data_IF_655724228403
#
_entry.id   IF_655724228403
#
_cell.length_a   1.000
_cell.length_b   1.000
_cell.length_c   1.000
_cell.angle_alpha   90.00
_cell.angle_beta   90.00
_cell.angle_gamma   90.00
#
_symmetry.space_group_name_H-M   'P 1'
#
loop_
_entity.id
_entity.type
_entity.pdbx_description
1 polymer ?
#
# COMPACT_ATOMS: atom_id res chain seq x y z
N UNK A 1 3.08 -36.74 -8.63
CA UNK A 1 1.73 -35.51 -8.84
C UNK A 1 3.12 -34.52 -8.74
N UNK A 2 3.05 -33.85 -9.55
CA UNK A 2 4.01 -32.21 -9.26
C UNK A 2 2.72 -31.25 -9.03
N UNK A 3 2.35 -30.64 -8.28
CA UNK A 3 2.02 -29.32 -7.45
C UNK A 3 2.26 -27.79 -8.07
N UNK A 4 1.51 -28.18 -9.46
CA UNK A 4 1.23 -26.57 -9.89
C UNK A 4 1.25 -25.37 -9.12
N UNK A 5 2.65 -25.10 -9.17
CA UNK A 5 2.56 -22.90 -8.71
C UNK A 5 1.41 -22.39 -9.16
N UNK A 6 0.46 -22.15 -8.33
CA UNK A 6 -0.74 -21.27 -8.64
C UNK A 6 -0.05 -19.88 -9.30
N UNK A 7 -0.08 -19.31 -9.85
CA UNK A 7 0.65 -18.14 -10.27
C UNK A 7 -0.04 -17.01 -9.63
N UNK A 8 0.52 -16.78 -8.63
CA UNK A 8 -0.80 -14.96 -7.84
C UNK A 8 -0.24 -13.99 -9.29
N UNK A 9 -1.43 -13.19 -9.03
CA UNK A 9 -1.09 -11.98 -10.58
C UNK A 9 -1.24 -10.86 -9.64
N UNK A 10 -0.19 -10.20 -9.43
CA UNK A 10 -0.27 -9.05 -8.89
C UNK A 10 -0.27 -7.98 -10.03
N UNK A 11 -1.31 -7.12 -9.28
CA UNK A 11 -2.47 -6.24 -10.36
C UNK A 11 -1.68 -4.53 -9.49
N UNK A 12 -0.93 -4.29 -10.03
CA UNK A 12 -0.58 -2.53 -9.63
C UNK A 12 -1.62 -1.62 -10.02
N UNK A 13 -2.78 -1.19 -9.51
CA UNK A 13 -3.76 -0.34 -10.28
C UNK A 13 -3.18 1.01 -9.54
N UNK A 14 -2.48 1.75 -10.40
CA UNK A 14 -2.17 3.21 -9.94
C UNK A 14 -3.00 4.42 -9.66
N UNK A 15 -2.65 5.01 -8.93
CA UNK A 15 -3.30 6.24 -8.71
C UNK A 15 -2.44 6.92 -9.38
N UNK A 16 -2.23 7.38 -10.95
CA UNK A 16 -1.92 7.95 -11.59
C UNK A 16 -2.63 9.17 -11.85
N UNK A 17 -3.38 10.26 -10.61
CA UNK A 17 -4.25 11.26 -11.02
C UNK A 17 -4.10 12.35 -9.60
N UNK A 18 -3.01 13.06 -9.34
CA UNK A 18 -3.01 14.13 -8.66
C UNK A 18 -1.91 14.94 -9.47
N UNK A 19 -2.54 15.77 -10.26
CA UNK A 19 -2.69 16.89 -11.54
C UNK A 19 -2.91 16.00 -13.29
N UNK A 20 -2.91 16.46 -13.61
CA UNK A 20 -3.66 16.43 -15.15
C UNK A 20 -2.23 16.44 -16.15
N UNK A 21 -2.43 15.28 -16.78
CA UNK A 21 -1.89 15.08 -18.16
C UNK A 21 -1.98 13.84 -18.83
N UNK A 22 -3.03 13.47 -19.69
CA UNK A 22 -2.58 12.77 -20.71
C UNK A 22 -1.49 12.40 -21.58
N UNK A 23 -0.80 11.61 -21.92
CA UNK A 23 0.02 11.38 -22.87
C UNK A 23 0.58 9.85 -22.61
N UNK A 24 -0.26 9.06 -23.76
CA UNK A 24 -0.05 7.93 -24.15
C UNK A 24 2.05 8.21 -24.93
N UNK A 25 2.42 6.97 -25.04
CA UNK A 25 3.09 6.48 -26.30
C UNK A 25 4.40 5.30 -25.89
N UNK A 26 3.94 4.58 -26.37
CA UNK A 26 4.75 3.24 -26.93
C UNK A 26 5.95 3.86 -28.00
N UNK A 27 7.08 2.63 -27.83
CA UNK A 27 8.28 2.66 -29.03
C UNK A 27 9.17 3.99 -28.94
N UNK A 28 10.42 3.68 -28.78
CA UNK A 28 11.53 3.64 -29.26
C UNK A 28 12.32 5.16 -29.50
N UNK A 29 13.47 5.35 -29.08
CA UNK A 29 14.12 6.36 -30.06
C UNK A 29 15.13 7.16 -29.34
N UNK A 30 16.38 7.08 -29.48
CA UNK A 30 17.59 7.43 -29.15
C UNK A 30 17.75 9.12 -30.21
N UNK A 31 18.56 9.89 -29.31
CA UNK A 31 18.50 11.08 -29.92
C UNK A 31 19.31 11.89 -28.54
N UNK A 32 20.74 12.14 -28.66
CA UNK A 32 21.81 12.98 -28.05
C UNK A 32 21.77 14.26 -28.67
N UNK A 33 22.05 15.21 -27.55
CA UNK A 33 22.66 16.73 -27.93
C UNK A 33 23.35 17.13 -26.93
N UNK A 34 25.15 16.89 -27.06
CA UNK A 34 26.03 17.86 -26.42
C UNK A 34 25.53 19.26 -26.34
N UNK A 35 26.14 20.32 -25.89
CA UNK A 35 26.37 21.60 -25.91
C UNK A 35 27.24 22.31 -24.75
N UNK A 36 28.03 22.91 -25.60
CA UNK A 36 29.51 23.30 -24.68
C UNK A 36 29.45 24.92 -24.13
N UNK A 37 30.04 24.96 -22.88
CA UNK A 37 30.88 26.11 -22.70
C UNK A 37 30.59 26.72 -21.25
N UNK A 38 32.21 26.59 -19.96
CA UNK A 38 32.70 27.19 -20.26
C UNK A 38 32.69 28.75 -19.51
N UNK A 39 32.76 29.07 -18.04
CA UNK A 39 34.34 29.29 -17.50
C UNK A 39 34.49 30.04 -16.42
N UNK A 40 35.30 29.43 -15.13
CA UNK A 40 35.99 31.14 -14.04
C UNK A 40 35.34 30.67 -12.57
N UNK A 41 36.06 30.55 -11.49
CA UNK A 41 37.19 30.12 -10.96
C UNK A 41 37.05 31.15 -9.96
N UNK A 42 37.47 30.38 -8.72
CA UNK A 42 38.65 30.65 -7.77
C UNK A 42 39.20 29.67 -6.93
N UNK A 43 40.27 29.21 -6.19
CA UNK A 43 40.42 28.41 -5.51
C UNK A 43 40.98 28.76 -4.30
N UNK A 44 40.23 28.00 -3.44
CA UNK A 44 40.56 28.00 -1.64
C UNK A 44 40.39 27.18 -0.95
N UNK A 45 41.84 27.25 -0.42
CA UNK A 45 42.65 26.26 0.57
C UNK A 45 42.21 24.65 0.90
N UNK A 46 42.04 23.50 0.46
CA UNK A 46 41.60 22.61 1.21
C UNK A 46 42.00 22.61 2.88
N UNK A 47 41.27 22.78 3.40
CA UNK A 47 41.16 22.13 4.41
C UNK A 47 41.26 20.22 4.79
N UNK A 48 42.59 20.19 4.99
CA UNK A 48 42.67 19.10 5.26
C UNK A 48 42.06 18.06 6.51
N UNK A 49 40.49 18.48 7.06
CA UNK A 49 39.82 18.19 8.12
C UNK A 49 39.69 16.21 7.50
N UNK A 50 40.15 15.58 8.17
CA UNK A 50 39.64 14.04 8.55
C UNK A 50 38.58 14.03 8.53
N UNK A 51 37.07 13.64 7.31
CA UNK A 51 36.17 13.17 7.38
C UNK A 51 36.23 11.86 8.18
N UNK A 52 35.50 11.82 9.49
CA UNK A 52 34.77 10.75 10.30
C UNK A 52 34.47 9.92 9.35
N UNK A 53 35.22 8.54 9.10
CA UNK A 53 34.75 7.57 8.80
C UNK A 53 33.37 7.51 9.46
N UNK A 54 32.32 7.75 8.79
CA UNK A 54 30.65 7.07 8.63
C UNK A 54 30.65 6.00 9.54
N UNK A 55 30.30 6.13 10.89
CA UNK A 55 30.32 5.28 11.71
C UNK A 55 29.20 4.20 11.27
N UNK A 56 29.47 2.89 10.68
CA UNK A 56 28.50 1.84 10.43
C UNK A 56 27.41 1.97 11.11
N UNK A 57 26.35 2.46 10.10
CA UNK A 57 24.86 2.24 10.99
C UNK A 57 24.33 1.27 11.92
N UNK A 58 24.06 1.45 13.20
CA UNK A 58 24.24 0.22 14.44
C UNK A 58 22.62 -0.15 13.94
N UNK A 59 22.69 -1.31 13.20
CA UNK A 59 21.84 -2.03 12.27
C UNK A 59 21.88 -3.17 12.76
N UNK A 60 20.76 -4.26 13.45
CA UNK A 60 20.40 -5.21 13.53
C UNK A 60 19.13 -5.68 12.38
N UNK A 61 19.51 -6.86 12.58
CA UNK A 61 18.98 -7.92 11.48
C UNK A 61 17.45 -8.98 12.16
N UNK A 62 16.64 -9.54 11.51
CA UNK A 62 15.86 -10.45 11.99
C UNK A 62 16.56 -11.91 11.44
N UNK A 63 16.70 -13.07 11.91
CA UNK A 63 17.02 -14.10 11.90
C UNK A 63 16.73 -14.38 10.27
N UNK A 64 15.70 -14.57 9.21
CA UNK A 64 16.05 -14.69 8.35
C UNK A 64 16.24 -13.66 6.85
N UNK A 65 17.21 -12.56 7.72
CA UNK A 65 17.41 -11.11 6.87
C UNK A 65 16.45 -10.39 6.44
N UNK A 66 15.22 -10.94 6.76
CA UNK A 66 13.86 -10.10 5.88
C UNK A 66 13.98 -8.68 6.07
N UNK A 67 13.83 -8.34 7.81
CA UNK A 67 13.55 -7.37 8.50
C UNK A 67 14.98 -6.65 8.80
N UNK A 68 15.05 -5.19 9.03
CA UNK A 68 16.58 -4.31 9.55
C UNK A 68 16.12 -3.97 10.67
N UNK A 69 16.87 -3.74 11.66
CA UNK A 69 16.17 -2.27 12.98
C UNK A 69 17.42 -1.56 12.48
N UNK A 70 17.10 0.08 12.96
CA UNK A 70 17.90 0.91 13.14
C UNK A 70 17.43 1.64 14.27
N UNK A 71 18.52 2.08 15.28
CA UNK A 71 18.38 3.16 15.82
C UNK A 71 18.10 4.28 15.47
N UNK A 72 18.64 5.27 14.72
CA UNK A 72 18.41 6.36 14.11
C UNK A 72 17.46 6.12 13.17
N UNK A 73 16.28 6.35 13.00
CA UNK A 73 15.68 6.25 11.89
C UNK A 73 14.00 7.31 11.86
N UNK A 74 13.27 7.39 10.92
CA UNK A 74 12.32 8.61 11.27
C UNK A 74 11.30 8.21 12.19
N UNK A 75 10.78 9.71 12.80
CA UNK A 75 10.49 9.41 14.14
C UNK A 75 8.55 9.22 13.49
N UNK A 76 8.15 8.76 12.64
CA UNK A 76 6.89 8.28 12.23
C UNK A 76 7.01 7.08 11.50
N UNK A 77 8.01 6.52 11.41
CA UNK A 77 8.64 5.37 11.44
C UNK A 77 8.48 4.02 12.46
N UNK A 78 8.11 3.05 12.25
CA UNK A 78 8.99 2.27 13.26
C UNK A 78 9.99 1.98 13.81
N UNK A 79 10.79 2.21 13.09
CA UNK A 79 12.70 1.83 13.24
C UNK A 79 12.78 0.67 12.26
N UNK A 80 11.72 -0.32 11.98
CA UNK A 80 12.09 -1.37 11.42
C UNK A 80 11.98 -1.19 9.70
N UNK A 81 12.82 -2.04 9.33
CA UNK A 81 12.53 -1.82 7.57
C UNK A 81 12.57 -3.19 6.95
N UNK A 82 11.79 -3.05 5.81
CA UNK A 82 11.87 -4.10 4.58
C UNK A 82 12.31 -3.71 3.41
N UNK A 83 12.61 -4.40 2.98
CA UNK A 83 13.27 -3.87 1.39
C UNK A 83 14.26 -2.61 1.59
N UNK A 84 14.74 -2.42 2.13
CA UNK A 84 15.58 -0.91 2.38
C UNK A 84 14.62 0.33 2.83
N UNK A 85 13.21 0.38 2.88
CA UNK A 85 12.08 1.28 3.32
C UNK A 85 12.09 1.10 4.67
N UNK A 86 11.82 2.26 5.65
CA UNK A 86 11.24 1.88 6.45
C UNK A 86 9.70 1.73 6.88
N UNK A 87 9.81 0.94 7.71
CA UNK A 87 7.78 1.03 7.94
C UNK A 87 7.14 2.03 8.42
N UNK A 88 6.08 2.67 8.21
CA UNK A 88 5.23 3.21 8.72
C UNK A 88 4.78 3.42 10.06
N UNK A 89 4.37 4.16 10.84
CA UNK A 89 3.25 3.59 12.06
C UNK A 89 2.31 3.62 11.22
N UNK A 90 1.43 2.52 12.18
CA UNK A 90 -0.08 2.62 12.10
C UNK A 90 -0.92 3.82 12.45
N UNK A 91 -1.98 4.16 11.59
CA UNK A 91 -2.64 5.27 12.11
C UNK A 91 -3.54 4.45 12.60
N UNK A 92 -3.78 5.34 14.09
CA UNK A 92 -4.79 5.50 15.21
C UNK A 92 -6.41 5.25 14.73
N UNK A 93 -7.05 4.90 15.41
CA UNK A 93 -8.60 4.92 15.10
C UNK A 93 -9.09 6.26 15.07
N UNK A 94 -8.38 6.79 16.18
CA UNK A 94 -8.64 8.52 15.98
C UNK A 94 -8.89 9.07 14.61
N UNK A 95 -8.51 8.26 13.69
CA UNK A 95 -7.95 9.39 12.51
C UNK A 95 -9.20 8.45 11.50
N UNK A 96 -10.10 8.36 12.10
CA UNK A 96 -10.96 7.40 11.07
C UNK A 96 -11.73 8.50 10.75
N UNK A 97 -12.25 10.17 11.35
CA UNK A 97 -12.96 11.10 10.69
C UNK A 97 -12.05 11.66 9.49
N UNK A 98 -10.88 11.37 9.41
CA UNK A 98 -9.95 11.98 8.22
C UNK A 98 -10.24 10.81 6.82
N UNK A 99 -10.57 9.44 6.81
CA UNK A 99 -11.02 8.99 6.25
C UNK A 99 -11.89 8.96 5.83
N UNK A 100 -13.10 9.81 6.35
CA UNK A 100 -14.26 10.26 5.99
C UNK A 100 -14.51 11.49 5.38
N UNK A 101 -13.81 11.98 5.09
CA UNK A 101 -13.66 13.82 5.12
C UNK A 101 -14.08 14.15 3.59
N UNK A 102 -15.45 15.12 2.96
CA UNK A 102 -15.95 15.19 2.28
C UNK A 102 -15.06 15.18 1.04
N UNK A 103 -13.77 16.12 1.14
CA UNK A 103 -12.68 16.10 -0.09
C UNK A 103 -11.95 14.68 -0.48
N UNK A 104 -12.53 14.05 0.02
CA UNK A 104 -11.53 12.64 -0.08
C UNK A 104 -12.09 11.95 -1.74
N UNK A 105 -13.15 12.04 -1.77
CA UNK A 105 -13.63 11.45 -3.37
C UNK A 105 -13.22 12.27 -4.21
N UNK A 106 -12.89 13.87 -4.21
CA UNK A 106 -12.63 14.70 -5.28
C UNK A 106 -10.56 14.38 -4.98
N UNK A 107 -9.98 14.25 -4.03
CA UNK A 107 -8.53 14.07 -4.23
C UNK A 107 -7.87 12.75 -4.93
N UNK A 108 -8.91 11.72 -3.73
CA UNK A 108 -8.30 10.31 -3.98
C UNK A 108 -9.20 9.47 -4.83
N UNK A 109 -10.05 10.00 -5.49
CA UNK A 109 -11.02 9.32 -6.60
C UNK A 109 -11.35 7.85 -6.20
N UNK A 110 -12.12 7.68 -5.44
CA UNK A 110 -12.64 6.56 -4.65
C UNK A 110 -13.32 5.65 -5.76
N UNK A 111 -14.41 6.66 -5.91
CA UNK A 111 -14.94 5.68 -7.25
C UNK A 111 -14.51 5.07 -8.35
N UNK A 112 -13.92 5.80 -8.56
CA UNK A 112 -12.92 5.73 -10.16
C UNK A 112 -11.75 4.72 -9.78
N UNK A 113 -11.00 4.21 -8.47
CA UNK A 113 -10.72 3.61 -7.90
C UNK A 113 -11.24 1.79 -8.14
N UNK A 114 -12.49 1.81 -7.24
CA UNK A 114 -13.48 0.72 -7.13
C UNK A 114 -13.57 0.06 -8.88
N UNK A 115 -14.54 1.68 -9.42
CA UNK A 115 -14.78 1.37 -10.81
C UNK A 115 -13.57 0.45 -11.68
N UNK A 116 -12.17 0.45 -11.46
CA UNK A 116 -11.10 0.25 -11.84
C UNK A 116 -11.16 -1.19 -11.19
N UNK A 117 -11.54 -1.33 -10.44
CA UNK A 117 -10.75 -3.02 -9.47
C UNK A 117 -11.81 -4.34 -10.72
N UNK A 118 -12.68 -4.30 -11.54
CA UNK A 118 -13.34 -5.03 -12.54
C UNK A 118 -14.26 -5.99 -11.59
N UNK A 119 -14.73 -5.54 -10.44
CA UNK A 119 -15.69 -6.38 -9.95
C UNK A 119 -17.08 -6.82 -10.54
N UNK A 120 -17.00 -7.44 -9.78
CA UNK A 120 -18.05 -8.55 -10.80
C UNK A 120 -19.50 -8.63 -10.23
N UNK A 121 -20.74 -9.09 -10.07
CA UNK A 121 -21.81 -9.48 -9.23
C UNK A 121 -21.08 -10.94 -8.85
N UNK A 122 -21.45 -11.36 -7.65
CA UNK A 122 -21.09 -12.17 -7.01
C UNK A 122 -19.62 -12.68 -6.39
N UNK A 123 -18.61 -11.94 -6.90
CA UNK A 123 -17.60 -12.05 -6.33
C UNK A 123 -17.18 -11.69 -4.28
N UNK A 124 -15.94 -12.60 -3.98
CA UNK A 124 -15.53 -11.88 -2.12
C UNK A 124 -14.21 -11.14 -2.50
N UNK A 125 -14.38 -10.54 -1.83
CA UNK A 125 -13.05 -9.40 -2.08
C UNK A 125 -12.55 -8.98 -0.83
N UNK A 126 -11.35 -8.60 -0.22
CA UNK A 126 -11.09 -8.46 0.64
C UNK A 126 -10.74 -7.25 0.81
N UNK A 127 -10.93 -6.30 1.92
CA UNK A 127 -10.63 -4.79 2.23
C UNK A 127 -10.12 -4.94 3.31
N UNK A 128 -8.65 -4.89 3.25
CA UNK A 128 -7.29 -4.97 4.03
C UNK A 128 -7.06 -3.97 4.40
N UNK A 129 -7.03 -3.12 5.69
CA UNK A 129 -7.14 -2.15 6.42
C UNK A 129 -8.25 -1.45 6.15
N UNK A 130 -9.44 -2.18 6.00
CA UNK A 130 -10.78 -1.10 5.88
C UNK A 130 -10.94 0.03 6.11
N UNK A 131 -10.42 0.20 7.40
CA UNK A 131 -10.61 1.55 8.50
C UNK A 131 -12.19 1.50 9.24
N UNK A 132 -12.64 2.94 8.54
CA UNK A 132 -14.15 2.83 9.26
C UNK A 132 -15.41 2.58 7.59
N UNK A 133 -14.65 2.33 6.40
CA UNK A 133 -15.06 1.11 5.63
C UNK A 133 -15.72 1.61 4.52
N UNK A 134 -15.43 3.11 4.43
CA UNK A 134 -15.99 3.74 3.19
C UNK A 134 -15.49 2.91 1.92
N UNK A 135 -14.44 2.57 1.26
CA UNK A 135 -14.13 1.36 0.02
C UNK A 135 -14.73 0.39 0.58
N UNK A 136 -14.68 -0.16 1.63
CA UNK A 136 -15.80 -1.58 1.36
C UNK A 136 -17.03 -1.31 1.32
N UNK A 137 -17.71 -0.10 1.63
CA UNK A 137 -19.42 -0.55 1.07
C UNK A 137 -19.15 0.01 -0.31
N UNK A 138 -18.69 0.75 -0.80
CA UNK A 138 -18.15 1.03 -2.20
C UNK A 138 -18.56 -0.15 -2.82
N UNK A 139 -17.49 -1.26 -2.72
CA UNK A 139 -16.79 -2.75 -3.13
C UNK A 139 -18.47 -3.14 -2.91
N UNK A 140 -18.94 -3.10 -1.68
CA UNK A 140 -20.46 -3.72 -1.39
C UNK A 140 -21.58 -3.85 -2.55
N UNK A 141 -21.25 -2.37 -2.70
CA UNK A 141 -22.59 -2.00 -4.00
C UNK A 141 -22.02 -3.10 -4.93
N UNK A 142 -20.82 -3.04 -5.74
CA UNK A 142 -20.22 -3.39 -6.91
C UNK A 142 -20.63 -5.32 -6.99
N UNK A 143 -20.25 -5.66 -6.17
CA UNK A 143 -20.12 -6.95 -5.81
C UNK A 143 -21.46 -7.84 -5.64
N UNK A 144 -22.44 -6.44 -5.27
CA UNK A 144 -24.13 -7.03 -5.19
C UNK A 144 -24.54 -7.94 -4.18
N UNK A 145 -25.71 -8.42 -4.04
CA UNK A 145 -26.07 -9.38 -2.79
C UNK A 145 -26.40 -10.61 -2.65
N UNK A 146 -24.90 -11.11 -3.84
CA UNK A 146 -24.48 -12.32 -3.69
C UNK A 146 -22.98 -12.37 -3.90
N UNK A 147 -22.49 -11.19 -3.62
CA UNK A 147 -21.27 -11.09 -3.49
C UNK A 147 -21.13 -10.92 -1.81
N UNK A 148 -19.86 -10.64 -2.00
CA UNK A 148 -19.39 -10.39 -0.49
C UNK A 148 -17.89 -9.68 0.06
N UNK A 149 -17.86 -8.37 0.39
CA UNK A 149 -17.13 -8.31 1.30
C UNK A 149 -16.51 -8.40 2.89
N UNK A 150 -14.93 -8.90 2.96
CA UNK A 150 -14.18 -9.31 4.11
C UNK A 150 -13.57 -7.92 4.36
N UNK A 151 -14.41 -6.98 5.17
CA UNK A 151 -13.64 -5.72 5.66
C UNK A 151 -12.64 -6.50 6.76
N UNK A 152 -11.28 -6.32 6.43
CA UNK A 152 -10.18 -6.29 7.11
C UNK A 152 -9.75 -5.39 8.03
N UNK A 153 -9.25 -5.17 9.43
CA UNK A 153 -8.57 -4.12 10.21
C UNK A 153 -8.40 -4.99 11.71
N UNK A 154 -6.77 -4.47 12.26
CA UNK A 154 -6.31 -4.90 13.11
C UNK A 154 -6.89 -3.91 14.22
N UNK A 155 -7.40 -3.20 14.26
CA UNK A 155 -8.04 -2.27 15.50
C UNK A 155 -9.22 -2.51 15.53
N UNK A 156 -9.69 -3.08 16.72
CA UNK A 156 -11.40 -3.63 16.87
C UNK A 156 -12.39 -2.35 16.57
N UNK A 157 -11.79 -1.10 16.84
CA UNK A 157 -12.67 0.03 17.13
C UNK A 157 -12.78 0.80 15.79
N UNK A 158 -11.85 0.07 14.61
CA UNK A 158 -12.13 0.38 13.07
C UNK A 158 -13.58 -0.70 13.01
N UNK A 159 -13.51 -1.75 13.35
CA UNK A 159 -14.97 -2.58 12.81
C UNK A 159 -15.68 -2.56 13.46
N UNK A 160 -16.00 -1.21 14.72
CA UNK A 160 -16.86 -1.30 15.52
C UNK A 160 -17.83 0.15 14.69
N UNK A 161 -16.68 1.12 14.47
CA UNK A 161 -17.56 1.99 13.83
C UNK A 161 -17.57 1.75 12.23
N UNK A 162 -17.07 0.75 11.42
CA UNK A 162 -17.84 0.23 10.37
C UNK A 162 -18.95 -0.60 10.84
N UNK A 163 -19.49 -1.56 11.73
CA UNK A 163 -20.13 -2.44 12.30
C UNK A 163 -21.30 -1.56 12.25
N UNK A 164 -21.09 -0.40 13.46
CA UNK A 164 -22.67 0.69 13.50
C UNK A 164 -23.05 1.41 11.97
N UNK A 165 -21.91 1.56 10.82
CA UNK A 165 -22.47 1.88 9.96
C UNK A 165 -23.05 0.84 8.87
N UNK A 166 -22.81 -0.66 9.01
CA UNK A 166 -23.37 -1.61 8.37
C UNK A 166 -24.83 -1.98 8.89
N UNK A 167 -24.72 -1.78 10.00
CA UNK A 167 -26.19 -1.91 11.39
C UNK A 167 -27.28 -0.47 10.72
N UNK A 168 -26.79 0.95 10.34
CA UNK A 168 -27.63 1.73 10.07
C UNK A 168 -28.02 1.70 8.96
N UNK A 169 -27.25 1.14 7.66
CA UNK A 169 -27.59 1.28 6.45
C UNK A 169 -28.16 -0.16 5.93
N UNK A 170 -28.30 -1.37 6.91
CA UNK A 170 -29.14 -2.52 6.66
C UNK A 170 -28.17 -3.55 5.58
N UNK A 171 -26.93 -3.03 5.86
CA UNK A 171 -26.10 -3.55 4.62
C UNK A 171 -25.70 -5.19 5.11
N UNK A 172 -26.06 -6.02 4.05
CA UNK A 172 -25.70 -7.72 4.57
C UNK A 172 -24.71 -8.26 3.78
N UNK A 173 -23.95 -7.52 3.46
CA UNK A 173 -23.29 -8.72 2.41
C UNK A 173 -21.73 -8.02 2.53
N UNK A 174 -21.70 -7.62 3.76
CA UNK A 174 -20.42 -7.37 4.33
C UNK A 174 -19.71 -8.01 5.66
N UNK A 175 -18.68 -8.41 6.10
CA UNK A 175 -18.38 -9.26 7.11
C UNK A 175 -17.07 -8.77 7.40
N UNK A 176 -17.13 -8.57 8.77
CA UNK A 176 -15.87 -7.85 9.74
C UNK A 176 -15.61 -9.15 10.12
N UNK A 177 -13.82 -8.68 9.81
CA UNK A 177 -12.80 -10.11 10.57
C UNK A 177 -11.69 -8.76 10.80
N UNK A 178 -11.89 -9.42 12.21
CA UNK A 178 -10.28 -8.97 13.31
C UNK A 178 -9.19 -9.64 12.88
N UNK A 179 -8.11 -8.83 12.02
CA UNK A 179 -6.85 -9.07 12.13
C UNK A 179 -5.83 -9.65 12.44
N UNK A 180 -4.24 -9.52 12.39
CA UNK A 180 -3.44 -9.57 13.12
C UNK A 180 -2.45 -9.01 12.29
N UNK A 181 -1.31 -8.73 12.90
CA UNK A 181 -0.03 -7.88 12.02
C UNK A 181 0.35 -8.72 11.22
N UNK A 182 0.42 -10.45 11.13
CA UNK A 182 0.89 -10.99 10.17
C UNK A 182 -0.08 -12.31 9.35
N UNK A 183 -1.61 -11.80 9.59
CA UNK A 183 -2.84 -12.31 9.20
C UNK A 183 -4.03 -11.70 8.60
N UNK A 184 -4.52 -12.11 7.95
CA UNK A 184 -5.70 -11.26 7.35
C UNK A 184 -6.77 -12.01 7.67
N UNK A 185 -6.62 -13.50 8.74
CA UNK A 185 -7.44 -14.70 8.95
C UNK A 185 -8.67 -14.72 8.42
N UNK A 186 -8.06 -14.84 6.77
CA UNK A 186 -8.97 -15.01 5.51
C UNK A 186 -8.69 -17.06 5.58
N UNK A 187 -9.87 -17.52 4.56
CA UNK A 187 -10.24 -19.26 5.17
C UNK A 187 -8.99 -19.04 3.38
N UNK A 188 -8.24 -20.22 3.44
CA UNK A 188 -7.27 -20.64 2.29
C UNK A 188 -8.29 -20.42 0.86
N UNK A 189 -7.99 -20.00 -0.18
CA UNK A 189 -8.71 -20.36 -1.53
C UNK A 189 -10.06 -19.58 -1.39
N UNK A 190 -10.57 -18.49 -0.75
CA UNK A 190 -11.67 -18.08 -0.52
C UNK A 190 -12.33 -16.45 -1.02
N UNK A 191 -11.34 -15.92 -1.60
CA UNK A 191 -11.57 -14.47 -2.36
C UNK A 191 -11.01 -14.07 -4.00
N UNK A 192 -11.54 -13.76 -4.47
CA UNK A 192 -11.45 -13.38 -5.78
C UNK A 192 -10.41 -12.30 -5.64
N UNK A 193 -10.24 -11.23 -4.68
CA UNK A 193 -9.55 -10.17 -4.71
C UNK A 193 -9.47 -8.98 -3.32
N UNK A 194 -7.97 -9.16 -3.42
CA UNK A 194 -7.60 -8.31 -1.88
C UNK A 194 -7.11 -7.24 -2.18
N UNK A 195 -7.79 -6.20 -1.75
CA UNK A 195 -7.62 -4.32 -2.02
C UNK A 195 -6.46 -4.05 -0.76
N UNK A 196 -5.74 -3.47 -0.96
CA UNK A 196 -4.81 -2.15 0.18
C UNK A 196 -4.75 -1.34 -0.71
N UNK A 197 -5.44 -0.39 0.19
CA UNK A 197 -5.21 1.14 0.03
C UNK A 197 -4.94 1.97 1.19
N UNK A 198 -3.41 2.40 0.62
CA UNK A 198 -3.04 3.03 1.65
C UNK A 198 -2.47 2.34 3.13
N UNK A 199 -2.01 1.25 2.95
CA UNK A 199 -1.76 0.42 4.30
C UNK A 199 -0.74 -0.79 4.14
N UNK A 200 -0.28 -0.90 3.21
CA UNK A 200 1.16 -1.84 3.13
C UNK A 200 2.16 -0.80 3.52
N UNK A 201 2.17 0.03 3.21
CA UNK A 201 3.17 0.56 3.98
C UNK A 201 3.51 1.10 5.27
N UNK A 202 2.31 0.70 6.16
CA UNK A 202 2.46 0.77 7.70
C UNK A 202 2.37 -0.62 8.23
N UNK A 203 1.97 -1.77 7.38
CA UNK A 203 2.55 -3.26 8.19
C UNK A 203 3.39 -3.38 8.80
N UNK A 204 3.73 -4.32 10.10
CA UNK A 204 4.85 -4.42 10.77
C UNK A 204 5.67 -5.95 9.92
N UNK A 205 4.75 -6.86 9.46
CA UNK A 205 5.26 -7.87 8.65
C UNK A 205 4.34 -7.89 7.52
N UNK A 206 4.94 -6.69 6.33
CA UNK A 206 4.41 -6.72 4.81
C UNK A 206 4.56 -8.53 4.33
N UNK A 207 6.04 -9.33 4.53
CA UNK A 207 6.14 -10.58 4.16
C UNK A 207 5.02 -11.33 4.34
N UNK A 208 4.77 -11.67 6.20
CA UNK A 208 4.01 -12.51 6.23
C UNK A 208 2.47 -12.32 5.96
N UNK A 209 2.22 -11.40 6.09
CA UNK A 209 0.66 -10.50 5.38
C UNK A 209 0.42 -10.73 4.28
N UNK A 210 1.42 -10.61 3.44
CA UNK A 210 1.13 -10.83 2.01
C UNK A 210 1.32 -12.40 1.54
N UNK A 211 1.89 -13.18 2.02
CA UNK A 211 1.69 -14.15 1.61
C UNK A 211 0.47 -15.29 2.12
N UNK A 212 0.17 -15.07 3.53
CA UNK A 212 -1.26 -15.14 3.97
C UNK A 212 -2.46 -14.52 2.66
N UNK A 213 -2.13 -13.62 2.35
CA UNK A 213 -3.54 -12.80 1.18
C UNK A 213 -3.17 -14.07 0.14
N UNK A 214 -2.19 -14.19 -0.40
CA UNK A 214 -1.84 -15.20 -1.48
C UNK A 214 -2.27 -16.51 -1.27
N UNK A 215 -2.42 -16.91 -0.20
CA UNK A 215 -2.78 -18.19 -0.07
C UNK A 215 -4.44 -18.27 0.16
N UNK A 216 -5.08 -16.89 0.69
CA UNK A 216 -6.53 -16.70 0.36
C UNK A 216 -6.91 -17.10 -0.57
N UNK A 217 -6.39 -16.07 -1.34
CA UNK A 217 -6.72 -15.96 -3.56
C UNK A 217 -7.36 -17.49 -3.75
N UNK A 218 -8.57 -17.20 -4.77
CA UNK A 218 -8.60 -18.41 -5.59
C UNK A 218 -7.92 -18.67 -6.69
N UNK A 219 -7.77 -19.34 -7.24
CA UNK A 219 -7.22 -19.84 -8.67
C UNK A 219 -6.97 -18.67 -9.14
N UNK A 220 -6.59 -17.47 -10.20
CA UNK A 220 -6.71 -16.51 -10.87
C UNK A 220 -7.08 -15.53 -10.20
N UNK A 221 -7.60 -15.50 -8.88
CA UNK A 221 -7.70 -14.12 -8.08
C UNK A 221 -6.37 -13.23 -8.00
N UNK A 222 -6.04 -11.85 -8.14
CA UNK A 222 -5.29 -10.90 -7.74
C UNK A 222 -5.39 -10.13 -6.24
N UNK A 223 -3.96 -9.42 -6.12
CA UNK A 223 -4.08 -8.40 -5.19
C UNK A 223 -3.64 -6.79 -5.79
N UNK A 224 -4.53 -6.15 -5.60
CA UNK A 224 -4.40 -4.67 -5.95
C UNK A 224 -3.72 -3.39 -4.63
N UNK A 225 -2.90 -3.39 -5.27
CA UNK A 225 -2.45 -1.97 -4.53
C UNK A 225 -2.54 -0.42 -4.73
N UNK A 226 -2.86 0.19 -4.01
CA UNK A 226 -3.10 1.46 -3.91
C UNK A 226 -2.46 2.54 -3.42
N UNK A 227 -0.83 2.81 -3.30
CA UNK A 227 0.17 3.23 -2.17
C UNK A 227 0.79 4.77 -2.93
N UNK A 228 1.07 4.72 -2.24
CA UNK A 228 1.69 6.82 -2.56
C UNK A 228 3.29 6.16 -3.17
N UNK A 229 3.38 6.46 -4.18
CA UNK A 229 4.77 6.47 -5.51
C UNK A 229 5.66 7.36 -4.96
N UNK A 230 7.28 7.08 -4.42
CA UNK A 230 8.63 7.46 -3.92
C UNK A 230 8.92 7.69 -5.46
N UNK A 231 8.47 7.39 -6.49
CA UNK A 231 9.27 7.93 -7.78
C UNK A 231 8.27 9.10 -8.05
N UNK A 232 7.48 9.88 -7.36
CA UNK A 232 6.51 10.77 -7.69
C UNK A 232 7.09 11.79 -6.71
N UNK A 233 7.85 12.72 -6.81
CA UNK A 233 8.46 13.69 -5.74
C UNK A 233 6.35 15.14 -5.23
N UNK A 234 5.98 15.37 -6.41
CA UNK A 234 5.16 16.07 -6.08
C UNK A 234 3.83 15.75 -5.14
N UNK A 235 3.84 14.34 -4.91
CA UNK A 235 2.55 13.49 -4.02
C UNK A 235 3.26 14.28 -2.47
N UNK A 236 2.44 15.04 -1.96
CA UNK A 236 2.78 15.88 -0.45
C UNK A 236 2.92 15.14 0.58
N UNK A 237 2.77 13.81 0.98
CA UNK A 237 3.09 13.02 1.80
C UNK A 237 4.54 13.00 2.33
N UNK A 238 4.85 12.25 3.91
CA UNK A 238 5.49 11.91 4.67
C UNK A 238 6.41 10.71 3.78
N UNK A 239 7.57 10.94 3.83
CA UNK A 239 8.66 9.33 3.07
C UNK A 239 8.32 8.38 3.14
N UNK A 240 8.16 8.31 4.87
CA UNK A 240 8.07 6.75 5.22
C UNK A 240 6.48 5.90 4.51
N UNK A 241 5.63 7.08 4.30
CA UNK A 241 4.14 6.36 3.46
C UNK A 241 4.53 6.41 1.88
N UNK A 242 5.81 6.56 1.40
CA UNK A 242 6.14 6.55 0.23
C UNK A 242 6.40 5.15 -0.10
N UNK A 243 6.17 4.24 -1.43
CA UNK A 243 6.94 3.18 -2.11
C UNK A 243 7.01 3.48 -3.17
N UNK A 244 8.47 2.56 -3.64
CA UNK A 244 8.77 2.21 -5.09
C UNK A 244 7.55 1.01 -5.76
N UNK A 245 7.56 0.81 -6.61
CA UNK A 245 6.88 -0.12 -7.46
C UNK A 245 8.02 -1.74 -6.95
N UNK A 246 8.93 -1.31 -7.44
CA UNK A 246 9.71 -2.39 -6.63
C UNK A 246 9.64 -3.00 -5.49
N UNK A 247 8.86 -2.27 -4.41
CA UNK A 247 9.03 -2.68 -3.45
C UNK A 247 7.56 -3.39 -2.87
N UNK A 248 6.78 -3.02 -3.63
CA UNK A 248 5.51 -3.31 -3.92
C UNK A 248 5.18 -4.96 -4.52
N UNK A 249 6.36 -5.45 -4.73
CA UNK A 249 6.19 -7.19 -6.07
C UNK A 249 6.49 -8.16 -5.37
#
# INVERSE_FOLDING_TARGET
MTARRSSVRLCCVFCALISGLLWLLLSGGIVSSEAVAQEKGDATKADTRKSPAAEKPDVTKSEDGRYEFRKEHDPNGQGKFYMGRELAMVMSFHGAPWLERPEREEEERLSLLVSHLGLKPGMVVADVGAGSGVISLMMAHEVGEKGKVLAIDIQQEMLDLLGDKIMNNKIKNVELVLGTEKSPKLKESSIDLALMVDVYHEFEYPYEMTLELAKALKPGGRIAFVEYRREDPQVPIKLVHKMTEAQVK
#
